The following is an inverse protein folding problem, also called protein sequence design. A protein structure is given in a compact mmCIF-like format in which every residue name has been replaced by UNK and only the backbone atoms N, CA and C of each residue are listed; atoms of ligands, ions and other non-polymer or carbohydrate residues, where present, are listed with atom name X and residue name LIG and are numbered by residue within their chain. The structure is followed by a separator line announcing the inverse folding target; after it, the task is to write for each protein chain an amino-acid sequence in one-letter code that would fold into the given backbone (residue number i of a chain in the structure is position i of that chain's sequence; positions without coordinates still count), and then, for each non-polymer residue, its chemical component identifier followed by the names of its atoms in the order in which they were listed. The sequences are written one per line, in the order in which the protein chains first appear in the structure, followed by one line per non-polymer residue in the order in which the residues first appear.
data_IF_487704310389
#
_entry.id   IF_487704310389
#
_cell.length_a   1.000
_cell.length_b   1.000
_cell.length_c   1.000
_cell.angle_alpha   90.00
_cell.angle_beta   90.00
_cell.angle_gamma   90.00
#
_symmetry.space_group_name_H-M   'P 1'
#
loop_
_entity.id
_entity.type
_entity.pdbx_description
1 polymer ?
#
# COMPACT_ATOMS: atom_id res chain seq x y z
N UNK A 1 -15.68 -3.06 27.18
CA UNK A 1 -15.55 -3.82 26.48
C UNK A 1 -14.45 -3.47 25.36
N UNK A 2 -13.45 -4.55 25.55
CA UNK A 2 -12.19 -4.49 25.72
C UNK A 2 -12.19 -5.35 24.57
N UNK A 3 -11.18 -4.45 23.15
CA UNK A 3 -10.76 -4.62 21.55
C UNK A 3 -9.63 -5.29 22.62
N UNK A 4 -9.28 -6.69 21.98
CA UNK A 4 -8.32 -7.50 22.83
C UNK A 4 -6.96 -7.28 20.67
N UNK A 5 -6.47 -6.41 20.31
CA UNK A 5 -5.36 -6.26 19.30
C UNK A 5 -4.55 -7.49 18.64
N UNK A 6 -4.82 -8.62 19.77
CA UNK A 6 -3.19 -9.51 19.51
C UNK A 6 -3.80 -10.78 18.85
N UNK A 7 -5.40 -11.01 18.76
CA UNK A 7 -5.79 -12.47 18.44
C UNK A 7 -6.85 -12.43 16.70
N UNK A 8 -6.75 -11.35 16.50
CA UNK A 8 -7.50 -11.70 15.04
C UNK A 8 -6.96 -11.62 13.40
N UNK A 9 -5.07 -11.70 14.16
CA UNK A 9 -4.30 -11.64 12.79
C UNK A 9 -3.72 -12.83 12.06
N UNK A 10 -5.15 -13.83 12.25
CA UNK A 10 -4.61 -15.49 11.76
C UNK A 10 -5.79 -15.79 10.78
N UNK A 11 -7.00 -15.28 10.62
CA UNK A 11 -8.25 -15.35 10.16
C UNK A 11 -8.55 -13.84 9.40
N UNK A 12 -7.85 -12.63 9.60
CA UNK A 12 -8.18 -11.23 9.33
C UNK A 12 -8.16 -11.15 8.34
N UNK A 13 -7.05 -12.01 7.77
CA UNK A 13 -6.79 -11.47 6.56
C UNK A 13 -7.59 -11.57 5.01
N UNK A 14 -8.10 -12.94 4.99
CA UNK A 14 -8.87 -13.27 4.16
C UNK A 14 -10.63 -12.27 4.15
N UNK A 15 -10.44 -11.96 5.23
CA UNK A 15 -11.60 -11.33 5.29
C UNK A 15 -11.44 -9.83 5.24
N UNK A 16 -10.45 -9.20 5.15
CA UNK A 16 -9.88 -8.21 4.73
C UNK A 16 -9.45 -8.34 2.86
N UNK A 17 -9.37 -9.23 2.51
CA UNK A 17 -9.04 -9.21 0.87
C UNK A 17 -10.15 -8.28 0.33
N UNK A 18 -11.25 -8.15 0.44
CA UNK A 18 -12.25 -7.33 -0.42
C UNK A 18 -11.59 -5.68 -0.43
N UNK A 19 -11.52 -5.48 0.96
CA UNK A 19 -11.24 -4.10 1.51
C UNK A 19 -9.79 -3.67 0.76
N UNK A 20 -9.09 -4.62 0.64
CA UNK A 20 -7.30 -4.31 0.22
C UNK A 20 -7.81 -4.65 -1.56
N UNK A 21 -8.45 -5.55 -1.77
CA UNK A 21 -8.51 -5.35 -3.35
C UNK A 21 -9.61 -3.93 -3.90
N UNK A 22 -10.48 -3.49 -3.14
CA UNK A 22 -11.04 -2.24 -3.49
C UNK A 22 -10.01 -1.13 -2.87
N UNK A 23 -9.14 -1.32 -2.13
CA UNK A 23 -7.65 -0.11 -1.98
C UNK A 23 -6.62 0.12 -3.19
N UNK A 24 -6.33 -0.97 -3.53
CA UNK A 24 -5.62 -1.49 -4.54
C UNK A 24 -5.93 -0.80 -5.80
N UNK A 25 -7.28 -1.37 -6.12
CA UNK A 25 -7.72 -0.86 -7.73
C UNK A 25 -8.12 0.63 -7.59
N UNK A 26 -8.20 1.71 -6.71
CA UNK A 26 -8.80 2.54 -6.02
C UNK A 26 -7.03 3.64 -5.85
N UNK A 27 -5.99 3.24 -5.76
CA UNK A 27 -4.59 3.76 -5.18
C UNK A 27 -3.64 4.55 -6.52
N UNK A 28 -3.47 5.20 -6.35
CA UNK A 28 -2.94 6.49 -7.60
C UNK A 28 -1.33 5.80 -7.78
N UNK A 29 -1.50 4.54 -8.97
CA UNK A 29 -0.19 4.24 -9.47
C UNK A 29 1.52 5.32 -9.63
N UNK A 30 2.57 5.37 -8.88
CA UNK A 30 3.39 5.65 -8.87
C UNK A 30 3.65 6.52 -10.66
N UNK A 31 3.97 5.22 -11.45
CA UNK A 31 4.38 5.77 -12.62
C UNK A 31 3.47 6.57 -13.35
N UNK A 32 2.15 5.99 -13.72
CA UNK A 32 1.41 6.22 -14.63
C UNK A 32 0.40 7.20 -13.98
N UNK A 33 0.57 7.93 -12.56
CA UNK A 33 -0.55 8.71 -12.29
C UNK A 33 -2.29 8.36 -12.31
N UNK A 34 -2.67 7.28 -12.62
CA UNK A 34 -3.95 6.62 -12.84
C UNK A 34 -4.02 5.19 -11.75
N UNK A 35 -5.15 5.28 -11.46
CA UNK A 35 -5.97 4.04 -10.55
C UNK A 35 -6.14 2.93 -11.15
N UNK A 36 -5.49 1.48 -11.09
CA UNK A 36 -5.93 0.31 -11.94
C UNK A 36 -7.49 0.26 -12.55
N UNK A 37 -8.43 0.74 -11.19
CA UNK A 37 -9.86 0.83 -11.76
C UNK A 37 -10.06 1.17 -13.47
N UNK A 38 -9.66 3.03 -13.00
CA UNK A 38 -9.71 3.27 -14.47
C UNK A 38 -9.02 3.17 -15.91
N UNK A 39 -7.83 2.40 -15.30
CA UNK A 39 -7.00 1.90 -16.75
C UNK A 39 -7.80 0.82 -16.77
N UNK A 40 -8.56 -0.42 -16.33
CA UNK A 40 -9.43 -1.29 -16.58
C UNK A 40 -10.50 -1.49 -17.01
N UNK A 41 -11.51 -0.67 -16.24
CA UNK A 41 -13.39 -0.17 -16.41
C UNK A 41 -13.83 1.47 -16.47
N UNK A 42 -12.11 1.87 -17.26
CA UNK A 42 -12.12 3.53 -17.25
C UNK A 42 -13.44 4.16 -16.29
N UNK A 43 -13.47 3.61 -14.91
CA UNK A 43 -14.15 4.07 -14.07
C UNK A 43 -13.54 4.28 -12.90
N UNK A 44 -13.64 5.67 -12.42
CA UNK A 44 -13.11 6.03 -11.19
C UNK A 44 -14.02 5.50 -9.82
N UNK A 45 -13.70 4.78 -8.96
CA UNK A 45 -14.17 4.12 -7.81
C UNK A 45 -13.93 5.30 -6.49
N UNK A 46 -15.51 5.99 -6.64
CA UNK A 46 -14.96 7.14 -5.33
C UNK A 46 -15.75 6.40 -3.84
N UNK A 47 -14.55 6.64 -2.66
CA UNK A 47 -15.06 6.31 -2.05
C UNK A 47 -15.97 7.08 -0.65
N UNK A 48 -17.02 6.90 -0.05
CA UNK A 48 -18.25 7.64 0.74
C UNK A 48 -17.30 8.41 1.28
N UNK A 49 -15.78 8.77 1.86
CA UNK A 49 -15.21 10.00 2.18
C UNK A 49 -14.90 10.86 1.15
N UNK A 50 -14.69 10.26 -0.02
CA UNK A 50 -14.62 11.59 -0.70
C UNK A 50 -15.80 12.13 -1.17
N UNK A 51 -17.09 11.70 -1.10
CA UNK A 51 -18.32 12.54 -1.02
C UNK A 51 -18.57 13.25 0.21
N UNK A 52 -17.97 13.48 1.22
CA UNK A 52 -18.22 14.09 2.31
C UNK A 52 -17.78 15.72 1.80
N UNK A 53 -18.37 16.20 0.74
CA UNK A 53 -17.83 17.72 0.35
C UNK A 53 -18.17 18.52 1.46
N UNK A 54 -17.67 19.71 1.73
CA UNK A 54 -17.41 20.84 3.05
C UNK A 54 -18.93 21.25 3.21
N UNK A 55 -19.91 21.07 2.39
CA UNK A 55 -20.73 21.84 2.56
C UNK A 55 -22.01 20.66 3.11
N UNK A 56 -21.49 18.99 4.15
CA UNK A 56 -23.16 18.57 4.70
C UNK A 56 -23.42 19.38 5.86
N UNK A 57 -24.55 20.03 5.79
CA UNK A 57 -25.08 20.17 7.20
C UNK A 57 -24.68 19.13 8.25
N UNK A 58 -23.84 19.29 9.14
CA UNK A 58 -23.64 18.73 10.42
C UNK A 58 -24.92 17.47 11.16
N UNK A 59 -25.58 16.68 9.97
CA UNK A 59 -26.33 15.52 10.31
C UNK A 59 -26.21 14.77 11.47
N UNK A 60 -24.82 14.36 11.74
CA UNK A 60 -24.84 12.92 12.35
C UNK A 60 -23.52 13.03 13.07
N UNK A 61 -23.79 13.57 14.60
CA UNK A 61 -22.35 13.74 15.05
C UNK A 61 -21.49 12.77 15.21
N UNK A 62 -21.64 10.84 15.01
CA UNK A 62 -20.95 10.21 14.32
C UNK A 62 -20.32 10.31 13.42
N UNK A 63 -21.31 10.51 12.27
CA UNK A 63 -20.00 10.58 10.97
C UNK A 63 -18.93 11.42 11.07
N UNK A 64 -19.08 13.15 12.11
CA UNK A 64 -18.30 13.91 12.26
C UNK A 64 -16.79 13.10 12.88
N UNK A 65 -17.19 12.35 14.06
CA UNK A 65 -16.53 11.75 14.61
C UNK A 65 -15.54 10.92 13.90
N UNK A 66 -15.91 9.82 12.72
CA UNK A 66 -15.58 8.92 12.11
C UNK A 66 -14.68 9.41 11.29
N UNK A 67 -15.27 10.89 10.91
CA UNK A 67 -14.31 11.20 9.69
C UNK A 67 -13.25 12.15 10.32
N UNK A 68 -13.02 12.64 11.74
CA UNK A 68 -11.78 13.13 12.26
C UNK A 68 -11.06 11.99 12.40
N UNK A 69 -11.48 10.59 12.80
CA UNK A 69 -11.05 9.27 13.72
C UNK A 69 -10.02 9.25 12.23
N UNK A 70 -10.61 8.67 10.88
CA UNK A 70 -9.97 8.54 9.74
C UNK A 70 -9.27 9.37 9.27
N UNK A 71 -9.30 10.57 8.84
CA UNK A 71 -8.38 11.71 8.71
C UNK A 71 -6.99 11.17 10.00
N UNK A 72 -7.42 11.76 10.97
CA UNK A 72 -5.67 11.10 11.51
C UNK A 72 -5.22 9.99 11.66
N UNK A 73 -6.04 8.91 11.42
CA UNK A 73 -5.89 7.61 10.91
C UNK A 73 -4.35 7.70 9.22
N UNK A 74 -4.94 8.38 8.69
CA UNK A 74 -5.13 8.35 7.31
C UNK A 74 -3.21 9.13 7.09
N UNK A 75 -3.23 10.74 8.34
CA UNK A 75 -2.28 11.15 8.42
C UNK A 75 -0.81 10.03 8.93
N UNK A 76 -1.05 9.00 10.08
CA UNK A 76 -0.62 8.66 10.43
C UNK A 76 0.06 7.19 9.51
N UNK A 77 -0.51 7.00 8.94
CA UNK A 77 -0.80 5.60 8.12
C UNK A 77 0.66 6.36 7.13
N UNK A 78 0.24 7.55 6.29
CA UNK A 78 1.31 8.02 5.04
C UNK A 78 2.64 8.21 6.09
N UNK A 79 2.76 8.76 7.37
CA UNK A 79 4.09 9.03 7.79
C UNK A 79 4.55 7.41 8.09
N UNK A 80 4.06 6.40 8.87
CA UNK A 80 4.52 5.31 8.64
C UNK A 80 4.71 5.12 7.12
N UNK A 81 4.23 4.82 6.38
CA UNK A 81 4.80 4.45 4.80
C UNK A 81 6.06 5.45 4.48
N UNK A 82 6.20 6.77 4.52
CA UNK A 82 7.07 7.40 4.53
C UNK A 82 8.32 6.79 5.11
N UNK A 83 8.44 6.39 6.44
CA UNK A 83 9.21 5.89 7.41
C UNK A 83 10.08 4.43 7.03
N UNK A 84 8.76 3.55 6.32
CA UNK A 84 8.99 2.45 5.64
C UNK A 84 9.70 2.32 4.44
N UNK A 85 9.62 3.17 3.75
CA UNK A 85 10.02 3.44 2.38
C UNK A 85 11.30 3.86 2.48
N UNK A 86 11.66 4.70 3.41
CA UNK A 86 12.88 5.55 3.97
C UNK A 86 14.08 4.25 4.53
N UNK A 87 13.28 3.07 5.07
CA UNK A 87 14.23 2.79 5.84
C UNK A 87 14.37 1.50 5.14
N UNK A 88 13.80 0.97 3.92
CA UNK A 88 13.97 -0.16 3.06
C UNK A 88 14.65 0.77 1.72
N UNK A 89 14.69 1.76 1.69
CA UNK A 89 16.36 2.21 0.93
C UNK A 89 17.39 2.34 1.34
N UNK A 90 17.19 2.65 2.45
CA UNK A 90 18.00 2.25 3.30
C UNK A 90 19.14 1.33 3.77
N UNK A 91 18.38 0.06 3.99
CA UNK A 91 18.29 -1.17 4.23
C UNK A 91 18.91 -1.85 2.74
N UNK A 92 18.36 -1.65 0.98
CA UNK A 92 18.89 -1.43 0.11
C UNK A 92 20.17 -1.03 0.26
N UNK A 93 20.60 0.18 -0.04
CA UNK A 93 22.21 0.69 0.08
C UNK A 93 22.89 0.10 0.54
N UNK A 94 22.79 -0.40 1.96
CA UNK A 94 23.86 -0.59 3.44
C UNK A 94 24.10 -2.44 2.52
N UNK A 95 23.20 -2.91 1.97
CA UNK A 95 23.16 -4.93 1.66
C UNK A 95 23.71 -5.07 0.16
N UNK A 96 23.17 -3.96 -0.85
CA UNK A 96 23.80 -4.15 -1.94
C UNK A 96 25.22 -3.23 -2.55
N UNK A 97 25.86 -4.12 -2.30
CA UNK A 97 26.99 -3.90 -3.23
C UNK A 97 26.78 -4.71 -4.44
N UNK A 98 26.99 -3.57 -5.54
CA UNK A 98 26.74 -3.73 -7.13
C UNK A 98 28.59 -4.44 -7.33
N UNK A 99 28.54 -5.90 -7.28
CA UNK A 99 29.73 -6.81 -8.10
C UNK A 99 30.11 -5.67 -9.43
N UNK A 100 31.14 -5.12 -9.77
CA UNK A 100 31.90 -4.89 -11.14
C UNK A 100 32.09 -6.10 -11.67
N UNK A 101 31.72 -6.40 -12.66
CA UNK A 101 32.04 -7.36 -13.77
C UNK A 101 32.99 -6.99 -14.44
N UNK A 102 34.48 -7.56 -14.56
CA UNK A 102 35.06 -7.18 -15.33
C UNK A 102 35.76 -8.15 -17.08
N UNK A 103 36.05 -8.16 -18.01
CA UNK A 103 36.24 -8.66 -19.27
C UNK A 103 36.90 -9.61 -18.90
N UNK A 104 37.26 -10.98 -18.30
CA UNK A 104 38.13 -12.38 -17.75
C UNK A 104 37.26 -12.99 -16.69
N UNK A 105 36.73 -12.15 -15.59
CA UNK A 105 36.22 -12.55 -14.83
C UNK A 105 35.18 -13.90 -14.50
N UNK A 106 35.54 -14.87 -13.50
CA UNK A 106 35.08 -15.65 -13.48
C UNK A 106 33.44 -15.65 -12.01
N UNK A 107 32.39 -15.76 -12.76
CA UNK A 107 31.36 -15.46 -12.02
C UNK A 107 30.72 -16.90 -11.97
N UNK A 108 30.06 -17.09 -11.07
CA UNK A 108 29.30 -18.59 -10.44
C UNK A 108 27.79 -18.01 -11.19
N UNK A 109 27.51 -18.86 -11.67
CA UNK A 109 25.92 -19.13 -12.62
C UNK A 109 24.77 -19.70 -11.95
N UNK A 110 23.52 -19.31 -11.00
CA UNK A 110 22.93 -20.24 -11.12
C UNK A 110 22.49 -20.76 -11.56
N UNK A 111 22.12 -22.72 -11.56
CA UNK A 111 22.14 -23.39 -12.70
C UNK A 111 20.24 -22.95 -12.38
N UNK A 112 19.67 -22.76 -11.15
CA UNK A 112 18.42 -23.33 -11.16
C UNK A 112 17.69 -23.21 -11.80
N UNK A 113 17.72 -21.48 -12.80
CA UNK A 113 16.87 -21.07 -13.85
C UNK A 113 17.59 -21.84 -15.15
N UNK A 114 18.20 -23.09 -15.49
CA UNK A 114 18.90 -22.90 -16.66
C UNK A 114 18.00 -24.43 -17.35
N UNK A 115 16.56 -24.73 -17.47
CA UNK A 115 15.95 -25.86 -17.82
C UNK A 115 15.76 -25.56 -18.80
N UNK A 116 16.05 -24.10 -20.11
CA UNK A 116 15.91 -24.41 -21.35
C UNK A 116 17.38 -23.53 -21.95
N UNK A 117 18.46 -24.46 -22.06
CA UNK A 117 19.35 -24.03 -22.71
C UNK A 117 19.39 -25.01 -24.07
#
# INVERSE_FOLDING_TARGET
MGYRDNEAFGNGLVTLLPAIQLAHNTSNHSTTGKTPSLLEKALNLLFPVDHFKKNLLTINPTARDFHGAYRKASDTAEKFFAEVKESDKQRYDKTHNETEFREGDRALVSSLNFNNL
#
